data_IF_987144790040
#
_entry.id   IF_987144790040
#
_cell.length_a   1.000
_cell.length_b   1.000
_cell.length_c   1.000
_cell.angle_alpha   90.00
_cell.angle_beta   90.00
_cell.angle_gamma   90.00
#
_symmetry.space_group_name_H-M   'P 1'
#
loop_
_entity.id
_entity.type
_entity.pdbx_description
1 polymer ?
#
# COMPACT_ATOMS: atom_id res chain seq x y z
N UNK A 1 -2.85 13.27 18.46
CA UNK A 1 -2.19 14.36 16.62
C UNK A 1 -2.67 15.57 17.18
N UNK A 2 -2.16 16.57 16.70
CA UNK A 2 -2.69 17.95 16.74
C UNK A 2 -4.00 18.55 15.50
N UNK A 3 -4.96 18.34 16.25
CA UNK A 3 -6.38 18.98 15.15
C UNK A 3 -5.77 20.10 14.47
N UNK A 4 -5.08 21.35 14.66
CA UNK A 4 -4.41 22.19 14.05
C UNK A 4 -4.29 22.18 12.68
N UNK A 5 -3.04 20.55 12.86
CA UNK A 5 -2.58 20.37 11.46
C UNK A 5 -3.46 20.31 10.35
N UNK A 6 -4.15 19.08 10.78
CA UNK A 6 -5.53 19.28 9.67
C UNK A 6 -6.28 19.74 9.33
N UNK A 7 -6.41 20.77 9.74
CA UNK A 7 -7.44 22.10 9.82
C UNK A 7 -7.25 23.23 9.00
N UNK A 8 -5.43 23.49 9.36
CA UNK A 8 -5.10 23.92 8.53
C UNK A 8 -4.54 23.45 7.14
N UNK A 9 -4.19 22.05 7.03
CA UNK A 9 -4.40 21.54 5.10
C UNK A 9 -5.75 21.76 4.92
N UNK A 10 -6.76 21.29 5.61
CA UNK A 10 -8.35 21.67 5.72
C UNK A 10 -8.46 22.72 4.69
N UNK A 11 -8.01 23.79 5.28
CA UNK A 11 -7.98 25.29 4.60
C UNK A 11 -7.08 25.69 3.29
N UNK A 12 -5.71 25.20 3.81
CA UNK A 12 -5.28 25.37 2.37
C UNK A 12 -5.58 24.76 1.26
N UNK A 13 -6.27 23.39 1.65
CA UNK A 13 -7.34 22.82 0.63
C UNK A 13 -8.20 23.57 -0.03
N UNK A 14 -8.98 24.00 0.59
CA UNK A 14 -9.93 24.60 0.66
C UNK A 14 -9.75 26.23 -0.53
N UNK A 15 -8.83 27.01 -0.44
CA UNK A 15 -8.09 27.83 -1.00
C UNK A 15 -8.04 27.24 -2.70
N UNK A 16 -7.07 25.80 -2.35
CA UNK A 16 -6.55 26.05 -3.91
C UNK A 16 -7.92 24.84 -4.52
N UNK A 17 -8.85 24.47 -3.95
CA UNK A 17 -10.24 24.57 -4.29
C UNK A 17 -10.90 25.65 -5.21
N UNK A 18 -10.84 27.07 -4.57
CA UNK A 18 -11.70 27.97 -4.94
C UNK A 18 -10.90 28.55 -6.30
N UNK A 19 -9.50 28.56 -6.21
CA UNK A 19 -8.33 28.88 -7.16
C UNK A 19 -8.68 28.31 -8.58
N UNK A 20 -8.91 26.83 -8.21
CA UNK A 20 -8.94 25.90 -9.73
C UNK A 20 -10.19 25.82 -10.02
N UNK A 21 -11.78 26.32 -9.04
CA UNK A 21 -12.74 26.39 -9.74
C UNK A 21 -13.25 27.54 -10.07
N UNK A 22 -12.61 28.52 -10.11
CA UNK A 22 -12.92 29.68 -10.35
C UNK A 22 -12.51 29.57 -12.01
N UNK A 23 -10.65 29.25 -12.11
CA UNK A 23 -9.75 28.82 -13.18
C UNK A 23 -11.50 28.18 -14.33
N UNK A 24 -11.34 26.92 -13.43
CA UNK A 24 -12.15 26.16 -14.46
C UNK A 24 -13.39 26.91 -14.87
N UNK A 25 -14.18 27.63 -14.24
CA UNK A 25 -15.73 28.40 -14.66
C UNK A 25 -14.86 29.36 -15.91
N UNK A 26 -13.97 30.14 -15.80
CA UNK A 26 -13.23 30.71 -16.83
C UNK A 26 -13.15 29.79 -18.06
N UNK A 27 -12.45 29.06 -17.84
CA UNK A 27 -12.19 28.18 -19.37
C UNK A 27 -13.42 27.86 -20.08
N UNK A 28 -14.30 27.17 -19.06
CA UNK A 28 -15.80 27.09 -19.56
C UNK A 28 -16.43 28.04 -20.59
N UNK A 29 -16.01 29.27 -19.44
CA UNK A 29 -16.85 30.20 -20.49
C UNK A 29 -16.10 31.17 -21.93
N UNK A 30 -14.89 30.50 -22.09
CA UNK A 30 -13.86 31.04 -23.25
C UNK A 30 -14.40 30.53 -24.64
N UNK A 31 -14.17 31.09 -25.57
CA UNK A 31 -14.40 30.28 -27.25
C UNK A 31 -13.45 29.01 -27.19
N UNK A 32 -14.17 28.47 -27.76
CA UNK A 32 -12.75 27.06 -28.08
C UNK A 32 -12.11 27.73 -29.35
N UNK A 33 -10.38 26.97 -28.57
CA UNK A 33 -9.57 27.66 -28.82
C UNK A 33 -8.93 26.50 -30.08
N UNK A 34 -8.26 26.66 -30.78
CA UNK A 34 -7.45 25.59 -32.16
C UNK A 34 -5.65 25.76 -31.53
N UNK A 35 -5.86 26.55 -30.75
CA UNK A 35 -4.53 25.91 -29.46
C UNK A 35 -4.43 24.81 -28.80
N UNK A 36 -4.38 24.02 -29.56
CA UNK A 36 -4.21 22.85 -28.64
C UNK A 36 -3.00 22.47 -27.52
N UNK A 37 -1.75 23.30 -28.01
CA UNK A 37 -0.72 23.09 -26.67
C UNK A 37 -0.84 24.27 -25.79
N UNK A 38 -1.80 25.13 -26.22
CA UNK A 38 -2.31 26.07 -25.13
C UNK A 38 -3.36 25.48 -23.94
N UNK A 39 -4.08 24.84 -24.89
CA UNK A 39 -5.45 23.91 -24.37
C UNK A 39 -4.66 22.58 -23.35
N UNK A 40 -3.80 22.00 -23.74
CA UNK A 40 -3.33 20.95 -23.27
C UNK A 40 -2.61 21.68 -21.63
N UNK A 41 -1.87 22.36 -21.81
CA UNK A 41 -1.16 23.12 -20.51
C UNK A 41 -2.20 23.43 -19.36
N UNK A 42 -3.26 24.07 -19.98
CA UNK A 42 -3.81 24.46 -19.22
C UNK A 42 -4.98 23.38 -18.50
N UNK A 43 -5.24 22.94 -19.29
CA UNK A 43 -6.16 21.19 -18.70
C UNK A 43 -5.23 20.49 -17.51
N UNK A 44 -4.41 20.10 -18.16
CA UNK A 44 -2.99 19.80 -17.59
C UNK A 44 -2.61 20.12 -16.19
N UNK A 45 -2.81 21.62 -15.87
CA UNK A 45 -2.22 22.26 -14.13
C UNK A 45 -3.78 22.26 -14.13
N UNK A 46 -4.98 22.12 -14.18
CA UNK A 46 -6.30 21.93 -13.79
C UNK A 46 -6.21 20.76 -13.07
N UNK A 47 -5.82 19.95 -13.71
CA UNK A 47 -5.78 18.21 -13.50
C UNK A 47 -4.97 17.96 -12.53
N UNK A 48 -3.59 18.82 -12.43
CA UNK A 48 -2.54 18.30 -11.55
C UNK A 48 -3.26 18.96 -9.98
N UNK A 49 -3.56 20.08 -9.80
CA UNK A 49 -4.18 21.17 -8.68
C UNK A 49 -5.23 20.00 -8.48
N UNK A 50 -6.50 19.72 -9.13
CA UNK A 50 -7.00 18.23 -8.85
C UNK A 50 -7.26 17.51 -7.59
N UNK A 51 -5.46 16.71 -8.30
CA UNK A 51 -4.92 15.46 -7.51
C UNK A 51 -3.95 15.57 -6.65
N UNK A 52 -3.73 16.76 -6.24
CA UNK A 52 -3.20 17.22 -4.87
C UNK A 52 -4.72 17.54 -4.21
N UNK A 53 -5.29 18.49 -4.43
CA UNK A 53 -6.76 18.35 -3.88
C UNK A 53 -7.46 17.32 -3.19
N UNK A 54 -7.30 15.87 -3.91
CA UNK A 54 -8.43 14.38 -3.80
C UNK A 54 -6.70 14.01 -2.83
N UNK A 55 -6.08 14.41 -2.82
CA UNK A 55 -5.00 13.39 -1.60
C UNK A 55 -4.94 14.14 -0.02
N UNK A 56 -5.04 15.35 -0.30
CA UNK A 56 -5.57 16.40 1.17
C UNK A 56 -6.51 15.99 1.67
N UNK A 57 -7.70 16.09 0.64
CA UNK A 57 -9.35 15.87 1.20
C UNK A 57 -8.97 14.71 1.76
N UNK A 58 -8.76 13.33 1.28
CA UNK A 58 -8.77 12.24 1.85
C UNK A 58 -7.88 12.20 3.36
N UNK A 59 -6.71 12.67 3.12
CA UNK A 59 -6.33 12.87 4.63
C UNK A 59 -6.73 13.61 5.58
N UNK A 60 -7.30 14.87 4.82
CA UNK A 60 -8.43 15.28 5.88
C UNK A 60 -9.40 14.47 6.28
N UNK A 61 -10.14 13.55 5.62
CA UNK A 61 -10.95 12.89 5.85
C UNK A 61 -10.89 11.51 6.62
N UNK A 62 -9.13 11.15 6.25
CA UNK A 62 -9.23 10.21 7.60
C UNK A 62 -8.62 10.67 9.23
N UNK A 63 -8.59 11.79 9.12
CA UNK A 63 -7.35 12.71 10.12
C UNK A 63 -8.39 12.89 11.34
N UNK A 64 -9.24 13.85 10.11
CA UNK A 64 -10.48 14.74 11.05
C UNK A 64 -11.80 13.89 11.96
N UNK A 65 -11.61 14.28 13.14
CA UNK A 65 -12.39 13.55 14.12
C UNK A 65 -13.74 13.75 13.59
N UNK A 66 -14.07 15.31 13.85
CA UNK A 66 -14.84 16.03 14.20
C UNK A 66 -16.16 15.32 12.97
N UNK A 67 -17.63 15.12 13.29
CA UNK A 67 -18.43 14.28 12.30
C UNK A 67 -19.29 15.36 11.13
N UNK A 68 -19.54 16.48 11.70
CA UNK A 68 -20.19 17.44 11.00
C UNK A 68 -19.07 17.54 9.74
N UNK A 69 -17.81 18.24 10.22
CA UNK A 69 -16.96 18.37 9.26
C UNK A 69 -16.31 17.27 8.02
N UNK A 70 -16.56 15.80 8.95
CA UNK A 70 -15.88 15.01 7.95
C UNK A 70 -17.13 14.20 7.06
N UNK A 71 -18.45 14.66 7.02
CA UNK A 71 -19.55 14.77 5.95
C UNK A 71 -19.39 15.15 5.10
N UNK A 72 -19.05 17.26 5.29
CA UNK A 72 -18.56 17.62 4.40
C UNK A 72 -17.78 17.31 3.64
N UNK A 73 -16.54 17.03 4.28
CA UNK A 73 -15.01 16.65 3.45
C UNK A 73 -15.20 15.41 2.19
N UNK A 74 -16.08 14.67 2.94
CA UNK A 74 -16.29 13.71 1.95
C UNK A 74 -17.36 14.08 0.80
N UNK A 75 -18.19 15.04 0.64
CA UNK A 75 -19.08 15.31 -0.62
C UNK A 75 -18.35 15.96 -1.30
N UNK A 76 -17.66 16.96 -0.42
CA UNK A 76 -16.75 17.83 -1.31
C UNK A 76 -15.58 16.45 -2.05
N UNK A 77 -15.36 15.79 -1.27
CA UNK A 77 -13.82 14.89 -2.30
C UNK A 77 -14.25 13.82 -3.13
N UNK A 78 -16.12 13.73 -2.79
CA UNK A 78 -16.57 12.73 -4.01
C UNK A 78 -16.74 13.45 -5.16
N UNK A 79 -17.18 14.38 -5.08
CA UNK A 79 -16.98 16.06 -5.96
C UNK A 79 -16.06 16.07 -7.06
N UNK A 80 -15.25 16.51 -5.92
CA UNK A 80 -13.89 16.55 -6.60
C UNK A 80 -13.33 15.43 -7.37
N UNK A 81 -13.01 14.48 -7.11
CA UNK A 81 -13.19 13.09 -8.25
C UNK A 81 -13.78 12.80 -9.49
N UNK A 82 -15.04 13.27 -9.27
CA UNK A 82 -16.24 13.71 -10.16
C UNK A 82 -15.30 14.22 -10.94
N UNK A 83 -15.21 15.25 -10.88
CA UNK A 83 -14.70 16.83 -12.05
C UNK A 83 -13.35 16.14 -12.19
N UNK A 84 -12.27 15.68 -11.43
CA UNK A 84 -10.79 14.80 -12.00
C UNK A 84 -11.09 14.01 -12.94
N UNK A 85 -11.95 13.13 -12.73
CA UNK A 85 -12.29 12.32 -13.81
C UNK A 85 -12.36 12.83 -15.12
N UNK A 86 -13.72 14.28 -15.46
CA UNK A 86 -14.15 14.62 -17.05
C UNK A 86 -12.82 15.80 -17.16
N UNK A 87 -11.50 16.02 -16.55
CA UNK A 87 -10.89 16.46 -16.82
C UNK A 87 -9.86 15.58 -17.48
N UNK A 88 -9.41 14.52 -16.46
CA UNK A 88 -8.47 13.22 -16.77
C UNK A 88 -9.00 12.64 -18.46
N UNK A 89 -10.73 12.68 -18.66
CA UNK A 89 -10.67 12.55 -19.70
C UNK A 89 -11.01 13.31 -20.88
N UNK A 90 -10.81 14.82 -20.95
CA UNK A 90 -10.77 16.12 -21.91
C UNK A 90 -8.77 15.78 -22.22
N UNK A 91 -8.50 15.32 -21.27
CA UNK A 91 -6.82 15.37 -21.20
C UNK A 91 -6.44 14.26 -21.89
N UNK A 92 -7.08 13.16 -21.99
CA UNK A 92 -6.76 11.89 -23.10
C UNK A 92 -7.29 12.28 -24.16
N UNK A 93 -8.64 13.05 -24.69
CA UNK A 93 -9.00 13.40 -25.91
C UNK A 93 -8.05 14.51 -26.13
N UNK A 94 -7.56 15.35 -25.74
CA UNK A 94 -6.88 16.80 -26.23
C UNK A 94 -5.60 15.93 -26.55
N UNK A 95 -4.97 14.82 -26.01
CA UNK A 95 -3.37 14.20 -26.27
C UNK A 95 -3.59 12.74 -27.38
N UNK A 96 -4.81 12.53 -27.08
CA UNK A 96 -4.68 11.01 -28.37
C UNK A 96 -3.98 10.17 -27.08
N UNK A 97 -4.07 10.14 -25.84
CA UNK A 97 -2.70 9.14 -25.30
C UNK A 97 -3.57 9.26 -23.67
N UNK A 98 -3.99 7.75 -23.10
CA UNK A 98 -3.95 7.62 -21.59
C UNK A 98 -2.61 8.22 -20.65
N UNK A 99 -1.66 8.14 -21.43
CA UNK A 99 -0.39 8.54 -21.07
C UNK A 99 -0.09 10.54 -21.05
N UNK A 100 -0.20 10.56 -20.20
CA UNK A 100 0.58 12.05 -20.29
C UNK A 100 1.47 12.71 -19.07
N UNK A 101 2.41 13.00 -19.72
CA UNK A 101 3.78 14.09 -19.06
C UNK A 101 3.44 15.46 -18.45
N UNK A 102 3.79 15.88 -16.95
CA UNK A 102 3.52 16.98 -16.52
C UNK A 102 4.38 17.27 -15.85
N UNK A 103 5.92 17.15 -16.10
CA UNK A 103 6.68 17.61 -15.43
C UNK A 103 7.43 18.74 -15.51
N UNK A 104 7.10 19.64 -16.90
CA UNK A 104 7.33 21.03 -16.38
C UNK A 104 6.13 21.71 -15.25
N UNK A 105 4.98 21.43 -15.46
CA UNK A 105 4.25 21.31 -14.98
C UNK A 105 3.71 21.37 -13.31
N UNK A 106 4.53 20.36 -12.83
CA UNK A 106 5.14 19.38 -11.41
C UNK A 106 5.99 20.46 -11.04
N UNK A 107 7.89 20.66 -12.17
CA UNK A 107 8.51 21.93 -11.53
C UNK A 107 7.97 23.49 -11.28
N UNK A 108 6.66 24.28 -12.13
CA UNK A 108 6.58 25.24 -12.00
C UNK A 108 5.59 25.40 -10.60
N UNK A 109 4.96 24.33 -9.81
CA UNK A 109 4.03 24.05 -8.72
C UNK A 109 4.79 23.60 -7.63
N UNK A 110 6.38 23.44 -7.98
CA UNK A 110 7.16 22.53 -7.06
C UNK A 110 6.31 21.57 -6.07
N UNK A 111 5.77 20.71 -7.56
CA UNK A 111 4.90 19.59 -6.53
C UNK A 111 6.10 18.76 -7.00
N UNK A 112 6.14 17.03 -6.32
CA UNK A 112 7.19 16.46 -5.64
C UNK A 112 6.37 15.28 -6.90
N UNK A 113 6.64 13.56 -7.32
CA UNK A 113 5.92 13.14 -7.90
C UNK A 113 5.34 12.19 -6.91
N UNK A 114 5.26 12.12 -5.66
CA UNK A 114 5.20 11.33 -4.98
C UNK A 114 3.54 12.30 -4.78
N UNK A 115 3.40 13.55 -4.29
CA UNK A 115 2.38 14.40 -4.16
C UNK A 115 0.96 14.35 -5.26
N UNK A 116 1.73 13.87 -6.58
CA UNK A 116 0.56 13.76 -7.49
C UNK A 116 0.36 12.58 -8.03
N UNK A 117 0.86 11.36 -7.31
CA UNK A 117 0.09 9.73 -7.33
C UNK A 117 -1.21 9.80 -6.56
N UNK A 118 -2.27 9.24 -7.87
CA UNK A 118 -3.25 8.80 -8.17
C UNK A 118 -3.86 8.19 -6.63
N UNK A 119 -4.51 8.55 -5.89
CA UNK A 119 -4.90 7.72 -4.43
C UNK A 119 -5.91 7.22 -4.17
N UNK A 120 -6.45 5.85 -4.43
CA UNK A 120 -8.25 5.57 -3.88
C UNK A 120 -8.32 5.78 -3.04
N UNK A 121 -9.54 6.86 -2.34
CA UNK A 121 -9.40 7.35 -1.09
C UNK A 121 -10.03 5.99 -0.29
N UNK A 122 -9.46 6.00 1.46
CA UNK A 122 -9.25 5.31 2.10
C UNK A 122 -10.73 4.45 2.18
N UNK A 123 -11.45 5.55 2.25
CA UNK A 123 -13.05 5.19 3.07
C UNK A 123 -13.93 4.43 1.82
N UNK A 124 -13.42 4.96 0.52
CA UNK A 124 -14.16 3.66 -0.41
C UNK A 124 -13.86 2.18 -0.17
N UNK A 125 -12.21 2.33 -0.13
CA UNK A 125 -12.30 0.44 0.09
C UNK A 125 -12.54 0.16 1.50
N UNK A 126 -12.73 0.81 2.80
CA UNK A 126 -13.25 0.64 3.86
C UNK A 126 -14.84 -0.20 3.82
N UNK A 127 -15.86 1.33 3.07
CA UNK A 127 -17.13 1.01 3.23
C UNK A 127 -17.16 -0.34 1.88
N UNK A 128 -16.45 -0.72 0.71
CA UNK A 128 -16.68 -1.37 -0.39
C UNK A 128 -16.09 -2.72 0.10
N UNK A 129 -15.63 -3.12 1.12
CA UNK A 129 -14.48 -4.32 1.40
C UNK A 129 -15.13 -5.51 1.74
N UNK A 130 -16.55 -5.96 1.90
CA UNK A 130 -17.07 -6.97 1.68
C UNK A 130 -17.55 -7.19 0.04
N UNK A 131 -18.34 -6.08 -0.71
CA UNK A 131 -17.91 -6.66 -1.93
C UNK A 131 -17.10 -7.28 -3.12
N UNK A 132 -15.39 -6.16 -2.35
CA UNK A 132 -14.43 -7.05 -3.27
C UNK A 132 -14.27 -8.49 -2.34
N UNK A 133 -14.62 -8.78 -0.85
CA UNK A 133 -14.42 -9.77 -0.93
C UNK A 133 -15.28 -11.06 -1.69
N UNK A 134 -16.35 -10.79 -1.52
CA UNK A 134 -17.64 -11.32 -2.54
C UNK A 134 -17.07 -11.45 -4.04
N UNK A 135 -16.65 -10.42 -5.04
CA UNK A 135 -16.05 -10.18 -6.32
C UNK A 135 -14.96 -11.42 -6.18
N UNK A 136 -13.26 -10.95 -5.43
CA UNK A 136 -12.64 -12.17 -5.01
C UNK A 136 -12.83 -13.95 -5.55
N UNK A 137 -14.08 -14.00 -3.76
CA UNK A 137 -14.54 -15.18 -3.89
C UNK A 137 -14.46 -15.51 -5.36
N UNK A 138 -15.63 -14.95 -6.11
CA UNK A 138 -16.20 -15.36 -6.96
C UNK A 138 -15.34 -15.36 -8.01
N UNK A 139 -14.09 -14.59 -8.43
CA UNK A 139 -12.90 -14.96 -9.55
C UNK A 139 -12.34 -15.67 -8.98
N UNK A 140 -12.22 -16.06 -7.79
CA UNK A 140 -11.05 -17.40 -6.96
C UNK A 140 -12.06 -18.93 -7.46
N UNK A 141 -13.43 -18.81 -7.50
CA UNK A 141 -13.66 -19.98 -7.91
C UNK A 141 -14.33 -20.36 -9.26
N UNK A 142 -14.58 -19.30 -9.83
CA UNK A 142 -14.49 -19.08 -11.61
C UNK A 142 -13.37 -19.84 -11.63
N UNK A 143 -12.31 -19.42 -11.37
CA UNK A 143 -10.73 -19.85 -11.97
C UNK A 143 -10.57 -21.36 -11.17
N UNK A 144 -11.11 -21.61 -10.38
CA UNK A 144 -11.14 -22.98 -9.60
C UNK A 144 -11.58 -24.07 -10.95
N UNK A 145 -12.86 -23.79 -11.52
CA UNK A 145 -13.92 -24.56 -11.67
C UNK A 145 -13.07 -24.83 -13.60
N UNK A 146 -12.49 -23.31 -13.83
CA UNK A 146 -11.78 -23.65 -15.22
C UNK A 146 -10.35 -24.34 -15.19
N UNK A 147 -9.99 -24.78 -13.91
CA UNK A 147 -8.65 -25.90 -13.67
C UNK A 147 -7.51 -24.28 -14.06
N UNK A 148 -7.90 -23.78 -13.44
CA UNK A 148 -6.81 -22.30 -14.08
C UNK A 148 -6.02 -21.97 -12.05
N UNK A 149 -6.55 -22.21 -11.39
CA UNK A 149 -6.62 -22.21 -9.98
C UNK A 149 -6.51 -23.67 -9.35
N UNK A 150 -5.04 -24.42 -9.16
CA UNK A 150 -4.62 -25.02 -8.26
C UNK A 150 -5.55 -24.90 -6.71
N UNK A 151 -6.26 -26.14 -6.46
CA UNK A 151 -6.14 -26.27 -4.99
C UNK A 151 -4.58 -26.23 -4.07
N UNK A 152 -4.61 -25.46 -3.48
CA UNK A 152 -3.42 -25.65 -2.58
C UNK A 152 -4.13 -26.83 -1.75
N UNK A 153 -3.64 -28.30 -1.99
CA UNK A 153 -4.22 -29.14 -1.05
C UNK A 153 -3.53 -28.60 0.62
N UNK A 154 -4.11 -28.14 1.20
CA UNK A 154 -4.18 -27.66 2.53
C UNK A 154 -3.87 -29.97 3.19
N UNK A 155 -2.54 -29.39 3.28
CA UNK A 155 -1.92 -30.39 4.14
C UNK A 155 -2.55 -30.83 5.35
N UNK A 156 -3.38 -31.96 6.03
CA UNK A 156 -3.98 -31.93 7.35
C UNK A 156 -2.97 -31.71 8.62
N UNK A 157 -3.85 -30.50 9.43
CA UNK A 157 -2.57 -29.75 10.13
C UNK A 157 -2.16 -30.81 11.00
N UNK A 158 -1.09 -30.90 11.55
CA UNK A 158 -0.54 -31.92 12.19
C UNK A 158 -1.12 -32.46 14.01
N UNK A 159 -1.23 -33.24 13.95
CA UNK A 159 -2.16 -33.43 15.32
C UNK A 159 -1.20 -32.99 16.50
N UNK A 160 -1.69 -32.64 17.41
CA UNK A 160 -0.78 -32.39 18.77
C UNK A 160 -0.17 -33.74 19.16
N UNK A 161 -0.39 -34.91 19.37
CA UNK A 161 0.48 -36.22 19.92
C UNK A 161 1.50 -36.14 18.67
N UNK A 162 1.31 -35.97 17.51
CA UNK A 162 3.04 -36.25 16.12
C UNK A 162 3.23 -34.78 16.66
N UNK A 163 2.91 -33.86 16.74
CA UNK A 163 3.81 -32.43 17.00
C UNK A 163 4.62 -32.62 18.68
N UNK A 164 4.05 -33.53 19.75
CA UNK A 164 4.48 -34.32 20.72
C UNK A 164 5.84 -35.14 20.21
N UNK A 165 5.54 -36.01 19.59
CA UNK A 165 6.90 -37.09 19.13
C UNK A 165 7.50 -36.92 18.68
N UNK A 166 7.33 -35.89 17.56
CA UNK A 166 8.31 -35.15 16.59
C UNK A 166 9.01 -34.22 17.73
N UNK A 167 8.85 -33.51 19.01
CA UNK A 167 9.36 -32.91 19.20
C UNK A 167 10.22 -33.72 20.52
N UNK A 168 9.83 -34.62 21.04
CA UNK A 168 10.58 -35.68 22.34
C UNK A 168 11.86 -36.81 21.19
N UNK A 169 11.50 -37.14 19.57
CA UNK A 169 12.56 -38.00 19.00
C UNK A 169 13.62 -36.37 18.37
N UNK A 170 13.37 -34.90 18.36
CA UNK A 170 14.81 -33.96 18.30
C UNK A 170 15.17 -33.95 19.65
N UNK A 171 14.88 -33.91 20.46
CA UNK A 171 15.11 -33.85 21.98
C UNK A 171 15.63 -34.89 22.51
N UNK A 172 15.36 -36.46 21.56
CA UNK A 172 16.39 -37.26 22.56
C UNK A 172 17.69 -37.62 21.25
N UNK A 173 17.48 -37.08 20.27
CA UNK A 173 18.22 -37.31 19.37
C UNK A 173 19.54 -35.71 19.64
N UNK A 174 19.22 -35.12 20.16
CA UNK A 174 20.05 -33.94 20.42
C UNK A 174 20.51 -34.71 22.00
N UNK A 175 19.81 -35.00 23.19
CA UNK A 175 20.61 -35.71 24.28
C UNK A 175 21.18 -37.00 24.04
N UNK A 176 21.19 -37.44 23.03
CA UNK A 176 22.28 -38.46 22.58
C UNK A 176 23.77 -37.89 22.16
N UNK A 177 23.22 -36.99 21.16
CA UNK A 177 24.28 -36.36 20.59
C UNK A 177 25.61 -35.53 21.73
N UNK A 178 24.80 -35.16 22.57
CA UNK A 178 25.07 -34.62 24.01
C UNK A 178 26.06 -35.65 24.59
N UNK A 179 25.42 -36.99 25.33
CA UNK A 179 25.93 -37.21 26.20
C UNK A 179 27.31 -38.46 25.04
N UNK A 180 27.26 -38.28 23.93
CA UNK A 180 27.72 -39.09 22.90
C UNK A 180 29.23 -38.47 23.12
N UNK A 181 29.17 -37.16 22.90
CA UNK A 181 30.04 -36.44 23.09
C UNK A 181 31.06 -36.32 24.74
N UNK A 182 30.34 -36.03 25.46
CA UNK A 182 30.23 -36.26 26.85
C UNK A 182 31.41 -37.14 27.19
N UNK A 183 30.95 -38.41 26.89
CA UNK A 183 31.49 -39.86 27.00
C UNK A 183 32.77 -39.97 26.28
N UNK A 184 33.24 -39.13 24.85
CA UNK A 184 34.47 -39.23 23.94
C UNK A 184 34.71 -38.78 24.93
N UNK A 185 35.02 -37.29 25.57
CA UNK A 185 35.67 -36.67 26.18
C UNK A 185 36.47 -37.38 27.58
N UNK A 186 35.41 -38.01 28.12
CA UNK A 186 35.62 -39.06 29.22
C UNK A 186 36.96 -40.10 29.06
N UNK A 187 36.71 -40.57 27.92
CA UNK A 187 37.23 -42.07 27.30
C UNK A 187 38.39 -41.15 26.90
N UNK A 188 38.92 -40.02 26.46
CA UNK A 188 39.69 -39.34 25.82
C UNK A 188 40.81 -38.84 27.42
N UNK A 189 40.10 -38.22 28.48
CA UNK A 189 40.86 -38.15 29.80
C UNK A 189 41.35 -39.31 30.44
N UNK A 190 40.81 -40.17 30.17
CA UNK A 190 41.06 -41.57 30.68
C UNK A 190 42.39 -42.41 29.98
N UNK A 191 42.24 -42.13 28.75
CA UNK A 191 43.53 -42.56 28.10
C UNK A 191 44.82 -41.67 27.94
N UNK A 192 44.41 -40.30 28.05
CA UNK A 192 45.45 -39.35 29.20
C UNK A 192 46.40 -39.99 30.44
N UNK A 193 44.92 -39.64 30.93
CA UNK A 193 45.33 -40.01 32.58
C UNK A 193 46.47 -42.23 32.77
N UNK A 194 46.00 -42.99 31.40
CA UNK A 194 46.67 -43.79 31.76
C UNK A 194 48.09 -43.70 31.10
N UNK A 195 48.28 -42.91 29.98
CA UNK A 195 48.95 -42.58 29.18
C UNK A 195 49.99 -41.62 30.15
N UNK A 196 50.18 -40.82 30.97
CA UNK A 196 50.51 -40.41 31.87
C UNK A 196 51.59 -41.13 32.98
N UNK A 197 50.99 -42.19 33.62
CA UNK A 197 50.96 -43.06 34.73
C UNK A 197 52.12 -44.10 33.99
N UNK A 198 52.34 -44.38 32.85
CA UNK A 198 52.80 -45.25 31.75
C UNK A 198 54.18 -44.57 31.36
N UNK A 199 54.28 -43.18 31.43
CA UNK A 199 55.75 -42.62 31.79
C UNK A 199 56.22 -42.34 32.82
N UNK A 200 55.72 -42.39 33.89
CA UNK A 200 56.36 -42.36 35.13
C UNK A 200 56.80 -43.85 35.98
N UNK A 201 57.10 -44.76 35.12
CA UNK A 201 57.21 -45.32 35.26
C UNK A 201 57.88 -46.54 34.41
N UNK A 202 59.18 -45.40 33.74
CA UNK A 202 59.93 -45.51 32.39
C UNK A 202 61.25 -44.84 32.96
#
# INVERSE_FOLDING_TARGET
MSHTTYNKLWYETQTILEEITQTDVEQQSVKPTKDRTGAKYIVSNIYVKYLVSINNLDQCYDQIVQPQKRILIRKILDNTIGRFLEIKHELVNLDLSEFNYYDNILLENKLLPMDVKVIIPRYYRRERAEDFKYKRQFVEDVLKKLGYLEEEEKEPPMTETEAVRLIQIHERARQGRLRAQFMKEIRLQKDKDRAGKQKDIS
#
